data_IF_154495434060
#
_entry.id   IF_154495434060
#
_cell.length_a   1.000
_cell.length_b   1.000
_cell.length_c   1.000
_cell.angle_alpha   90.00
_cell.angle_beta   90.00
_cell.angle_gamma   90.00
#
_symmetry.space_group_name_H-M   'P 1'
#
loop_
_entity.id
_entity.type
_entity.pdbx_description
1 polymer ?
#
# COMPACT_ATOMS: atom_id res chain seq x y z
N UNK A 1 4.99 13.11 27.85
CA UNK A 1 4.66 14.38 26.96
C UNK A 1 5.47 13.97 25.72
N UNK A 2 6.89 13.69 25.99
CA UNK A 2 7.96 12.93 24.87
C UNK A 2 7.56 11.55 24.34
N UNK A 3 6.99 10.52 24.71
CA UNK A 3 6.14 9.61 23.81
C UNK A 3 5.19 9.80 22.68
N UNK A 4 4.50 10.55 23.17
CA UNK A 4 3.51 10.95 22.14
C UNK A 4 3.73 11.79 21.12
N UNK A 5 5.62 12.58 20.94
CA UNK A 5 6.03 13.63 20.25
C UNK A 5 6.62 12.17 19.25
N UNK A 6 7.33 11.57 19.57
CA UNK A 6 8.15 10.31 19.14
C UNK A 6 7.03 9.23 17.74
N UNK A 7 6.22 8.85 18.64
CA UNK A 7 5.23 8.17 17.80
C UNK A 7 4.65 8.86 16.58
N UNK A 8 4.43 10.33 16.93
CA UNK A 8 4.19 11.45 15.93
C UNK A 8 5.06 11.33 14.28
N UNK A 9 6.42 11.59 14.90
CA UNK A 9 7.07 11.62 14.47
C UNK A 9 7.50 10.62 13.07
N UNK A 10 7.66 9.32 14.14
CA UNK A 10 8.08 8.35 13.69
C UNK A 10 6.65 7.85 12.65
N UNK A 11 5.65 8.45 12.74
CA UNK A 11 4.36 8.12 11.53
C UNK A 11 4.56 8.85 11.00
N UNK A 12 4.00 10.33 10.90
CA UNK A 12 4.70 11.24 10.10
C UNK A 12 6.05 10.87 8.73
N UNK A 13 7.22 10.37 9.67
CA UNK A 13 7.98 9.74 8.71
C UNK A 13 8.03 8.53 7.68
N UNK A 14 7.32 7.69 8.17
CA UNK A 14 6.65 6.57 7.71
C UNK A 14 5.36 6.74 6.06
N UNK A 15 5.00 7.97 6.72
CA UNK A 15 3.75 8.33 6.28
C UNK A 15 4.37 9.24 4.75
N UNK A 16 5.46 9.73 5.14
CA UNK A 16 6.59 10.09 3.45
C UNK A 16 7.00 9.34 2.98
N UNK A 17 7.92 8.92 3.88
CA UNK A 17 8.55 7.40 2.72
C UNK A 17 7.56 6.69 2.17
N UNK A 18 6.55 5.88 2.83
CA UNK A 18 5.61 5.44 2.33
C UNK A 18 4.94 6.12 0.61
N UNK A 19 4.25 6.99 1.16
CA UNK A 19 4.08 7.90 -0.36
C UNK A 19 4.64 8.34 -1.07
N UNK A 20 5.84 8.93 -0.89
CA UNK A 20 7.44 8.67 -1.94
C UNK A 20 7.92 7.28 -2.82
N UNK A 21 7.87 6.39 -1.89
CA UNK A 21 8.35 5.54 -2.43
C UNK A 21 6.75 4.93 -3.45
N UNK A 22 5.74 4.98 -2.87
CA UNK A 22 4.67 4.46 -3.76
C UNK A 22 4.83 5.79 -5.35
N UNK A 23 4.80 6.27 -5.14
CA UNK A 23 4.75 7.69 -5.79
C UNK A 23 5.93 7.76 -7.01
N UNK A 24 7.21 7.73 -6.45
CA UNK A 24 8.42 8.60 -7.16
C UNK A 24 9.39 7.17 -7.54
N UNK A 25 9.09 5.78 -6.62
CA UNK A 25 9.99 4.56 -6.31
C UNK A 25 10.35 3.90 -7.88
N UNK A 26 11.65 3.91 -8.39
CA UNK A 26 12.27 3.09 -9.45
C UNK A 26 11.50 2.03 -9.20
N UNK A 27 10.88 1.43 -8.91
CA UNK A 27 10.02 0.38 -8.98
C UNK A 27 8.63 0.46 -9.31
N UNK A 28 8.70 1.69 -9.87
CA UNK A 28 6.58 1.70 -10.32
C UNK A 28 6.15 0.13 -11.36
N UNK A 29 7.14 -0.22 -12.20
CA UNK A 29 6.38 -1.38 -12.82
C UNK A 29 6.14 -2.25 -11.91
N UNK A 30 6.45 -2.73 -11.24
CA UNK A 30 6.23 -3.84 -10.17
C UNK A 30 5.09 -3.60 -8.77
N UNK A 31 3.81 -4.19 -9.28
CA UNK A 31 2.67 -4.12 -8.24
C UNK A 31 2.82 -4.40 -7.26
N UNK A 32 3.81 -5.52 -7.04
CA UNK A 32 3.80 -5.98 -5.33
C UNK A 32 4.87 -4.96 -4.53
N UNK A 33 6.05 -4.42 -5.29
CA UNK A 33 6.33 -3.16 -4.18
C UNK A 33 5.48 -1.99 -4.02
N UNK A 34 5.04 -1.67 -4.97
CA UNK A 34 3.76 -0.64 -4.87
C UNK A 34 3.00 -0.39 -4.04
N UNK A 35 2.39 -1.67 -3.45
CA UNK A 35 1.39 -2.61 -2.39
C UNK A 35 1.87 -2.43 -1.32
N UNK A 36 3.78 -2.91 -1.43
CA UNK A 36 3.52 -2.62 0.21
C UNK A 36 4.64 -1.28 0.32
N UNK A 37 4.65 -0.51 -0.19
CA UNK A 37 4.95 1.16 -0.20
C UNK A 37 3.67 1.84 0.20
N UNK A 38 2.50 1.16 -0.37
CA UNK A 38 1.19 1.67 0.14
C UNK A 38 0.77 1.38 1.69
N UNK A 39 1.27 0.28 2.22
CA UNK A 39 1.20 -0.45 3.18
C UNK A 39 2.11 0.44 4.51
N UNK A 40 3.18 0.74 3.99
CA UNK A 40 4.23 1.48 4.77
C UNK A 40 3.42 2.81 5.28
N UNK A 41 2.91 3.21 4.75
CA UNK A 41 1.87 4.62 4.71
C UNK A 41 0.74 4.18 5.18
N UNK A 42 0.51 3.52 4.89
CA UNK A 42 -0.97 2.98 5.73
C UNK A 42 -0.64 2.77 7.76
N UNK A 43 0.36 2.21 7.61
CA UNK A 43 1.36 2.16 9.51
C UNK A 43 1.22 3.55 10.02
N UNK A 44 1.88 4.14 9.24
CA UNK A 44 2.22 5.57 9.34
C UNK A 44 0.85 5.97 9.85
N UNK A 45 0.17 5.94 9.09
CA UNK A 45 -1.42 6.63 9.58
C UNK A 45 -1.56 6.10 10.62
N UNK A 46 -2.00 4.88 11.16
CA UNK A 46 -2.08 4.38 12.11
C UNK A 46 -0.98 4.84 13.32
N UNK A 47 0.10 4.93 13.19
CA UNK A 47 0.64 5.33 14.43
C UNK A 47 0.20 6.97 14.53
N UNK A 48 -0.08 7.70 13.88
CA UNK A 48 -0.53 9.17 13.96
C UNK A 48 -1.87 9.02 14.80
N UNK A 49 -3.00 7.97 15.08
CA UNK A 49 -3.96 7.78 15.43
C UNK A 49 -4.02 7.49 16.78
N UNK A 50 -2.85 6.87 17.05
CA UNK A 50 -2.87 6.26 18.32
C UNK A 50 -1.89 7.34 19.32
N UNK A 51 -1.61 7.90 18.40
CA UNK A 51 -0.45 9.36 18.67
C UNK A 51 -1.94 10.29 19.73
N UNK A 52 -2.92 10.37 18.87
CA UNK A 52 -3.65 11.10 19.20
C UNK A 52 -5.17 10.15 20.23
N UNK A 53 -5.12 8.93 20.39
CA UNK A 53 -5.18 8.96 21.46
C UNK A 53 -7.09 8.40 20.42
N UNK A 54 -7.40 8.20 19.03
CA UNK A 54 -8.32 8.05 18.54
C UNK A 54 -8.49 6.48 18.19
N UNK A 55 -8.82 5.70 19.45
CA UNK A 55 -8.79 4.79 19.09
C UNK A 55 -10.14 3.84 17.93
N UNK A 56 -11.14 4.93 18.13
CA UNK A 56 -12.33 4.41 16.78
C UNK A 56 -11.56 4.24 15.39
N UNK A 57 -10.76 5.40 14.95
CA UNK A 57 -10.40 5.75 14.01
C UNK A 57 -9.41 4.94 13.86
N UNK A 58 -8.37 4.53 14.90
CA UNK A 58 -7.95 3.20 14.74
C UNK A 58 -8.28 1.86 14.04
N UNK A 59 -9.00 1.46 14.58
CA UNK A 59 -9.32 -0.21 14.42
C UNK A 59 -10.26 0.14 13.05
N UNK A 60 -10.89 0.95 12.80
CA UNK A 60 -11.84 1.41 11.55
C UNK A 60 -10.53 1.10 10.53
N UNK A 61 -9.19 1.83 10.49
CA UNK A 61 -8.45 2.33 9.29
C UNK A 61 -7.32 1.04 9.58
N UNK A 62 -7.67 0.21 10.64
CA UNK A 62 -6.59 -1.21 10.09
C UNK A 62 -7.58 -2.24 9.80
N UNK A 63 -8.99 -2.01 10.32
CA UNK A 63 -9.83 -2.91 9.80
C UNK A 63 -9.90 -2.71 8.06
N UNK A 64 -9.85 -1.54 7.24
CA UNK A 64 -10.17 -1.44 6.19
C UNK A 64 -8.76 -1.78 5.36
N UNK A 65 -7.64 -1.45 6.10
CA UNK A 65 -6.48 -1.84 5.47
C UNK A 65 -6.26 -3.25 5.40
N UNK A 66 -6.59 -3.96 6.01
CA UNK A 66 -6.95 -5.47 6.42
C UNK A 66 -7.71 -6.21 5.49
N UNK A 67 -8.50 -5.59 4.77
CA UNK A 67 -9.96 -5.85 3.82
C UNK A 67 -9.12 -5.49 2.25
N UNK A 68 -8.66 -4.03 2.05
CA UNK A 68 -8.29 -3.47 1.14
C UNK A 68 -6.88 -4.01 0.53
N UNK A 69 -5.63 -5.01 1.15
CA UNK A 69 -4.68 -5.05 0.80
C UNK A 69 -4.82 -6.39 0.29
N UNK A 70 -5.05 -7.44 0.69
CA UNK A 70 -5.83 -8.76 -0.03
C UNK A 70 -6.62 -8.69 -1.23
N UNK A 71 -7.46 -7.43 -1.42
CA UNK A 71 -8.46 -7.21 -2.56
C UNK A 71 -7.57 -7.00 -3.52
N UNK A 72 -6.73 -5.87 -3.04
CA UNK A 72 -5.51 -5.21 -4.13
C UNK A 72 -4.65 -5.92 -5.05
N UNK A 73 -4.10 -6.85 -3.74
CA UNK A 73 -2.80 -8.23 -4.52
C UNK A 73 -3.85 -8.85 -5.18
N UNK A 74 -5.24 -9.70 -4.68
CA UNK A 74 -6.02 -10.16 -5.89
C UNK A 74 -6.51 -8.93 -7.34
N UNK A 75 -6.78 -7.87 -7.15
CA UNK A 75 -7.13 -7.53 -8.30
C UNK A 75 -5.48 -7.42 -9.41
N UNK A 76 -4.50 -6.70 -9.05
CA UNK A 76 -2.78 -7.05 -9.33
C UNK A 76 -3.17 -8.03 -10.56
N UNK A 77 -2.93 -8.99 -9.50
CA UNK A 77 -2.67 -10.34 -9.90
C UNK A 77 -3.65 -10.94 -11.19
N UNK A 78 -4.96 -10.94 -11.30
CA UNK A 78 -5.51 -11.20 -11.81
C UNK A 78 -5.53 -10.20 -13.16
N UNK A 79 -5.09 -8.93 -12.99
CA UNK A 79 -5.18 -8.03 -14.57
C UNK A 79 -3.45 -8.19 -14.96
N UNK A 80 -2.60 -9.15 -14.58
CA UNK A 80 -1.11 -9.18 -14.97
C UNK A 80 -2.00 -10.93 -15.58
N UNK A 81 -2.90 -11.41 -15.00
CA UNK A 81 -3.05 -12.82 -15.83
C UNK A 81 -4.00 -12.73 -17.30
N UNK A 82 -4.97 -11.72 -17.08
CA UNK A 82 -5.85 -11.33 -18.30
C UNK A 82 -4.59 -10.56 -19.37
N UNK A 83 -4.05 -9.82 -18.86
CA UNK A 83 -2.83 -9.14 -20.07
C UNK A 83 -1.75 -10.47 -20.44
N UNK A 84 -1.16 -11.65 -19.83
CA UNK A 84 -0.80 -12.84 -20.46
C UNK A 84 -1.07 -13.28 -21.12
N UNK A 85 -2.82 -13.54 -20.79
CA UNK A 85 -3.28 -14.31 -21.61
C UNK A 85 -3.68 -13.93 -23.19
N UNK A 86 -3.35 -12.49 -23.28
CA UNK A 86 -3.81 -11.39 -24.50
C UNK A 86 -2.83 -11.48 -25.35
N UNK A 87 -1.06 -11.34 -24.67
CA UNK A 87 -0.33 -11.74 -25.58
C UNK A 87 0.06 -13.11 -26.22
N UNK A 88 -0.39 -14.03 -25.52
CA UNK A 88 -0.43 -15.54 -25.78
C UNK A 88 -1.65 -15.59 -27.82
N UNK A 89 -2.79 -14.95 -27.18
CA UNK A 89 -3.74 -14.64 -28.68
C UNK A 89 -3.18 -13.96 -29.32
N UNK A 90 -2.61 -12.84 -29.12
CA UNK A 90 -2.00 -11.86 -30.19
C UNK A 90 -0.48 -12.37 -31.18
N UNK A 91 0.22 -13.43 -30.07
CA UNK A 91 1.28 -14.01 -30.33
C UNK A 91 0.42 -15.57 -31.53
N UNK A 92 -0.95 -16.23 -31.52
CA UNK A 92 -1.02 -17.39 -31.99
C UNK A 92 -1.43 -17.06 -33.42
N UNK A 93 -2.32 -15.39 -33.25
CA UNK A 93 -2.68 -14.95 -35.01
C UNK A 93 -1.18 -14.32 -36.28
N UNK A 94 -0.35 -14.37 -35.70
CA UNK A 94 1.16 -13.64 -35.93
C UNK A 94 1.64 -14.78 -36.44
N UNK A 95 1.69 -16.54 -36.35
CA UNK A 95 1.76 -17.41 -36.87
C UNK A 95 1.19 -18.39 -37.58
#
# INVERSE_FOLDING_TARGET
MHECEAILYTGAFMIILGTLGAAIGPARSDPVVKSLNLELATVGVCLVFLAFNHLLALITFIAVGAFTTPILMRAILRVEASERDREVLEGSERD
#
